data_IF_801036447167
#
_entry.id   IF_801036447167
#
_cell.length_a   1.000
_cell.length_b   1.000
_cell.length_c   1.000
_cell.angle_alpha   90.00
_cell.angle_beta   90.00
_cell.angle_gamma   90.00
#
_symmetry.space_group_name_H-M   'P 1'
#
loop_
_entity.id
_entity.type
_entity.pdbx_description
1 polymer ?
#
# COMPACT_ATOMS: atom_id res chain seq x y z
N UNK A 1 6.22 -26.47 10.32
CA UNK A 1 5.77 -25.51 10.95
C UNK A 1 3.97 -25.32 10.42
N UNK A 2 4.01 -25.65 9.09
CA UNK A 2 2.66 -25.40 8.51
C UNK A 2 1.35 -26.06 9.35
N UNK A 3 1.69 -27.07 9.69
CA UNK A 3 0.63 -27.99 10.42
C UNK A 3 0.48 -27.62 11.68
N UNK A 4 1.17 -26.82 12.36
CA UNK A 4 0.56 -26.10 13.73
C UNK A 4 0.37 -24.65 13.46
N UNK A 5 -0.04 -24.01 12.19
CA UNK A 5 -0.33 -23.25 11.87
C UNK A 5 -1.65 -22.84 11.71
N UNK A 6 -2.65 -23.77 12.11
CA UNK A 6 -4.08 -23.57 12.28
C UNK A 6 -4.70 -22.12 12.70
N UNK A 7 -5.49 -21.45 11.99
CA UNK A 7 -6.25 -20.36 12.55
C UNK A 7 -4.91 -19.30 11.86
N UNK A 8 -4.11 -19.19 11.41
CA UNK A 8 -2.85 -18.48 10.89
C UNK A 8 -3.03 -18.21 9.27
N UNK A 9 -3.42 -17.17 8.54
CA UNK A 9 -3.57 -16.94 6.64
C UNK A 9 -2.61 -17.94 5.90
N UNK A 10 -1.30 -17.97 6.84
CA UNK A 10 -0.12 -19.16 5.85
C UNK A 10 -0.65 -20.55 5.87
N UNK A 11 -1.58 -21.21 6.36
CA UNK A 11 -2.16 -22.15 6.47
C UNK A 11 -3.44 -22.24 5.41
N UNK A 12 -3.72 -20.85 5.25
CA UNK A 12 -4.91 -21.32 3.87
C UNK A 12 -4.31 -20.59 2.40
N UNK A 13 -3.15 -19.46 2.54
CA UNK A 13 -2.96 -18.98 1.54
C UNK A 13 -1.94 -20.20 0.78
N UNK A 14 -0.80 -20.90 1.80
CA UNK A 14 -0.32 -21.79 1.04
C UNK A 14 -0.94 -24.07 0.28
N UNK A 15 -2.53 -23.80 0.59
CA UNK A 15 -3.11 -24.43 0.26
C UNK A 15 -3.94 -23.88 -0.77
N UNK A 16 -4.79 -22.82 -1.03
CA UNK A 16 -5.17 -22.22 -2.23
C UNK A 16 -3.92 -21.91 -2.77
N UNK A 17 -3.12 -21.67 -2.83
CA UNK A 17 -1.73 -21.65 -4.10
C UNK A 17 -1.64 -23.18 -4.48
N UNK A 18 -1.38 -24.16 -3.70
CA UNK A 18 -1.24 -24.96 -4.31
C UNK A 18 -1.98 -25.93 -4.72
N UNK A 19 -3.45 -25.63 -4.74
CA UNK A 19 -4.90 -26.15 -5.45
C UNK A 19 -4.77 -25.53 -7.01
N UNK A 20 -4.98 -23.82 -6.75
CA UNK A 20 -5.33 -23.29 -7.37
C UNK A 20 -3.99 -23.22 -9.15
N UNK A 21 -2.78 -23.21 -8.66
CA UNK A 21 -1.70 -23.22 -9.37
C UNK A 21 -1.18 -24.65 -9.48
N UNK A 22 -0.60 -25.87 -8.70
CA UNK A 22 -0.11 -27.02 -8.79
C UNK A 22 -1.08 -27.78 -8.91
N UNK A 23 -2.43 -28.01 -8.82
CA UNK A 23 -3.39 -28.78 -8.51
C UNK A 23 -3.53 -30.21 -7.57
N UNK A 24 -2.93 -29.64 -6.59
CA UNK A 24 -2.71 -30.47 -5.18
C UNK A 24 -4.51 -30.08 -4.09
N UNK A 25 -4.90 -30.89 -3.71
CA UNK A 25 -5.65 -30.69 -2.82
C UNK A 25 -5.76 -31.28 -1.13
N UNK A 26 -5.03 -31.90 -1.57
CA UNK A 26 -3.79 -32.63 -0.01
C UNK A 26 -3.50 -31.53 1.00
N UNK A 27 -3.55 -32.08 2.28
CA UNK A 27 -2.77 -31.53 3.12
C UNK A 27 -1.36 -31.43 2.71
N UNK A 28 -0.83 -30.26 2.86
CA UNK A 28 0.79 -29.94 3.10
C UNK A 28 1.19 -30.17 4.71
N UNK A 29 1.57 -31.34 4.78
CA UNK A 29 2.90 -31.54 6.29
C UNK A 29 4.12 -32.44 6.44
N UNK A 30 4.79 -32.68 7.66
CA UNK A 30 5.68 -33.72 7.13
C UNK A 30 5.71 -34.62 5.98
N UNK A 31 4.74 -35.58 6.07
CA UNK A 31 4.60 -36.98 5.71
C UNK A 31 4.07 -36.47 3.97
N UNK A 32 3.77 -35.51 3.27
CA UNK A 32 3.35 -34.85 2.16
C UNK A 32 4.52 -33.71 1.60
N UNK A 33 5.05 -33.43 2.41
CA UNK A 33 6.17 -32.61 1.97
C UNK A 33 7.51 -32.64 0.63
N UNK A 34 7.56 -33.80 0.93
CA UNK A 34 8.57 -34.46 -0.30
C UNK A 34 7.64 -34.73 -2.03
N UNK A 35 6.76 -35.08 -1.48
CA UNK A 35 5.75 -35.13 -2.90
C UNK A 35 5.54 -33.73 -3.56
N UNK A 36 5.02 -32.65 -2.67
CA UNK A 36 4.34 -31.49 -3.21
C UNK A 36 5.39 -30.87 -3.52
N UNK A 37 6.75 -30.67 -3.01
CA UNK A 37 8.11 -30.26 -3.62
C UNK A 37 8.37 -30.93 -5.24
N UNK A 38 8.39 -32.26 -5.08
CA UNK A 38 8.61 -32.78 -6.32
C UNK A 38 7.32 -32.33 -7.40
N UNK A 39 5.96 -32.57 -6.69
CA UNK A 39 5.40 -31.41 -7.80
C UNK A 39 5.46 -30.31 -8.07
N UNK A 40 5.85 -29.56 -7.24
CA UNK A 40 6.41 -28.06 -7.30
C UNK A 40 7.32 -27.62 -8.40
N UNK A 41 8.26 -29.19 -8.19
CA UNK A 41 9.67 -28.81 -9.13
C UNK A 41 9.25 -28.56 -10.75
N UNK A 42 8.49 -29.99 -11.07
CA UNK A 42 7.97 -30.67 -11.88
C UNK A 42 7.21 -29.07 -12.81
N UNK A 43 6.02 -28.71 -11.96
CA UNK A 43 5.39 -27.45 -12.95
C UNK A 43 6.35 -26.38 -13.35
N UNK A 44 7.11 -26.01 -11.80
CA UNK A 44 7.74 -24.74 -12.28
C UNK A 44 8.71 -24.82 -13.31
N UNK A 45 8.88 -25.60 -13.90
CA UNK A 45 9.92 -26.18 -14.70
C UNK A 45 9.29 -25.79 -16.00
N UNK A 46 8.22 -25.94 -16.14
CA UNK A 46 6.89 -25.75 -17.61
C UNK A 46 7.19 -24.09 -17.71
N UNK A 47 7.09 -23.89 -19.44
CA UNK A 47 6.35 -22.69 -19.64
C UNK A 47 5.42 -21.75 -18.98
N UNK A 48 4.15 -22.83 -18.69
CA UNK A 48 3.14 -22.68 -18.11
C UNK A 48 3.13 -21.75 -16.85
N UNK A 49 4.55 -21.74 -16.09
CA UNK A 49 4.60 -21.00 -15.07
C UNK A 49 5.93 -20.67 -15.00
N UNK A 50 6.01 -19.77 -16.00
CA UNK A 50 6.42 -18.36 -16.30
C UNK A 50 5.93 -17.04 -15.90
N UNK A 51 6.96 -16.13 -15.25
CA UNK A 51 5.87 -15.39 -14.66
C UNK A 51 5.27 -14.83 -14.96
N UNK A 52 5.26 -14.72 -16.79
CA UNK A 52 3.89 -13.76 -17.64
C UNK A 52 2.35 -14.31 -17.56
N UNK A 53 2.73 -15.96 -17.65
CA UNK A 53 1.76 -16.86 -17.55
C UNK A 53 1.44 -17.04 -16.08
N UNK A 54 2.19 -16.92 -15.29
CA UNK A 54 1.23 -16.76 -13.84
C UNK A 54 -0.15 -15.69 -13.70
N UNK A 55 0.37 -14.50 -14.40
CA UNK A 55 0.02 -13.46 -13.99
C UNK A 55 -1.18 -13.62 -14.74
N UNK A 56 -1.17 -14.17 -16.54
CA UNK A 56 -2.29 -14.37 -17.26
C UNK A 56 -3.29 -15.12 -16.69
N UNK A 57 -2.79 -16.29 -16.34
CA UNK A 57 -3.55 -17.42 -15.30
C UNK A 57 -4.08 -16.94 -14.24
N UNK A 58 -3.87 -15.69 -13.59
CA UNK A 58 -4.60 -15.11 -12.62
C UNK A 58 -5.74 -14.03 -12.82
N UNK A 59 -5.81 -13.55 -14.01
CA UNK A 59 -6.31 -12.90 -14.69
C UNK A 59 -6.07 -11.07 -14.49
N UNK A 60 -4.75 -11.13 -14.21
CA UNK A 60 -4.96 -9.71 -13.28
C UNK A 60 -4.50 -8.56 -14.57
N UNK A 61 -4.97 -7.85 -14.61
CA UNK A 61 -5.88 -6.47 -15.49
C UNK A 61 -4.28 -5.13 -14.90
N UNK A 62 -3.56 -5.47 -14.34
CA UNK A 62 -3.06 -4.64 -14.16
C UNK A 62 -2.25 -4.87 -12.56
N UNK A 63 -0.90 -4.04 -12.48
CA UNK A 63 -0.05 -4.33 -11.53
C UNK A 63 0.63 -2.89 -10.75
N UNK A 64 0.17 -2.34 -10.01
CA UNK A 64 1.24 -1.42 -9.54
C UNK A 64 2.22 -1.75 -8.75
N UNK A 65 3.36 -1.30 -9.19
CA UNK A 65 5.11 -1.49 -8.35
C UNK A 65 5.19 -0.25 -7.37
N UNK A 66 5.78 -0.64 -6.74
CA UNK A 66 6.58 0.33 -5.57
C UNK A 66 7.70 0.70 -6.02
N UNK A 67 7.87 2.01 -6.96
CA UNK A 67 9.37 2.83 -7.09
C UNK A 67 9.90 3.79 -6.52
N UNK A 68 10.97 3.75 -6.05
CA UNK A 68 12.05 5.24 -5.76
C UNK A 68 12.09 6.26 -6.96
N UNK A 69 11.54 7.77 -6.57
CA UNK A 69 11.94 8.85 -7.58
C UNK A 69 12.97 8.57 -8.04
N UNK A 70 14.33 8.35 -7.62
CA UNK A 70 15.86 7.96 -8.76
C UNK A 70 15.39 6.78 -9.79
N UNK A 71 13.98 6.15 -9.71
CA UNK A 71 14.57 5.09 -10.55
C UNK A 71 14.58 5.38 -12.28
N UNK A 72 15.04 5.05 -13.19
CA UNK A 72 15.16 5.17 -14.47
C UNK A 72 13.61 5.05 -14.97
N UNK A 73 12.99 3.41 -14.59
CA UNK A 73 11.96 3.12 -15.47
C UNK A 73 12.30 2.11 -16.59
N UNK A 74 13.03 1.75 -16.93
CA UNK A 74 14.03 0.94 -17.62
C UNK A 74 13.15 0.04 -17.80
N UNK A 75 12.99 -0.78 -16.90
CA UNK A 75 11.79 -2.48 -16.87
C UNK A 75 10.48 -1.70 -17.05
N UNK A 76 9.71 -0.57 -17.06
CA UNK A 76 8.71 -0.47 -17.02
C UNK A 76 8.58 -0.11 -18.63
N UNK A 77 9.37 0.60 -19.39
CA UNK A 77 9.61 0.66 -20.24
C UNK A 77 9.63 -0.59 -21.35
N UNK A 78 10.60 -1.49 -20.93
CA UNK A 78 10.57 -2.88 -21.93
C UNK A 78 9.03 -3.01 -21.70
N UNK A 79 8.53 -3.63 -20.54
CA UNK A 79 7.30 -4.16 -20.44
C UNK A 79 6.42 -3.92 -21.51
N UNK A 80 5.81 -2.05 -21.83
CA UNK A 80 5.17 -1.06 -21.95
C UNK A 80 5.36 -1.77 -23.39
N UNK A 81 6.62 -1.76 -24.25
CA UNK A 81 7.08 -2.18 -25.68
C UNK A 81 6.56 -3.76 -25.34
N UNK A 82 6.89 -4.47 -25.17
CA UNK A 82 7.08 -5.71 -25.00
C UNK A 82 5.87 -6.48 -25.71
N UNK A 83 4.37 -5.45 -25.66
CA UNK A 83 2.95 -6.43 -25.90
C UNK A 83 2.50 -7.02 -24.92
N UNK A 84 2.75 -7.23 -23.56
CA UNK A 84 2.25 -7.85 -22.13
C UNK A 84 1.34 -6.97 -22.29
N UNK A 85 -0.52 -7.68 -21.93
CA UNK A 85 -1.61 -7.91 -21.85
C UNK A 85 -1.71 -6.89 -20.99
N UNK A 86 -1.38 -7.80 -19.59
CA UNK A 86 -1.35 -6.45 -18.20
C UNK A 86 -1.02 -5.49 -17.67
N UNK A 87 -1.33 -4.47 -17.40
CA UNK A 87 -0.57 -2.87 -17.59
C UNK A 87 0.28 -3.02 -16.08
N UNK A 88 1.10 -2.35 -16.48
CA UNK A 88 2.10 -2.70 -15.37
C UNK A 88 2.44 -0.50 -15.52
N UNK A 89 2.37 -0.40 -14.09
CA UNK A 89 2.57 1.27 -13.71
C UNK A 89 3.06 1.39 -12.35
N UNK A 90 4.22 1.99 -12.54
CA UNK A 90 4.81 2.63 -11.46
C UNK A 90 4.12 2.89 -10.20
N UNK A 91 4.08 3.05 -9.16
CA UNK A 91 3.85 4.06 -7.73
C UNK A 91 4.95 4.86 -7.42
N UNK A 92 4.47 6.19 -6.94
CA UNK A 92 5.27 6.88 -6.78
C UNK A 92 5.64 6.60 -4.97
N UNK A 93 6.55 6.44 -4.55
CA UNK A 93 7.49 6.07 -3.32
C UNK A 93 8.38 6.88 -2.29
N UNK A 94 8.23 8.05 -2.22
CA UNK A 94 9.78 9.19 -2.12
C UNK A 94 9.84 8.94 -0.62
N UNK A 95 9.59 8.03 0.09
CA UNK A 95 10.16 7.64 1.73
C UNK A 95 11.43 7.56 2.20
N UNK A 96 12.73 7.72 1.30
CA UNK A 96 13.74 7.46 1.12
C UNK A 96 14.03 9.58 1.02
N UNK A 97 13.74 10.28 0.55
CA UNK A 97 13.29 11.64 0.58
C UNK A 97 12.95 12.19 1.93
N UNK A 98 11.89 11.53 2.75
CA UNK A 98 11.37 12.53 3.74
C UNK A 98 11.77 11.80 5.34
N UNK A 99 12.84 10.60 4.73
CA UNK A 99 13.16 10.09 6.00
C UNK A 99 14.61 10.42 6.50
N UNK A 100 14.63 11.85 6.85
CA UNK A 100 15.86 13.01 6.74
C UNK A 100 16.40 12.44 8.06
N UNK A 101 15.98 11.92 9.13
CA UNK A 101 16.75 11.43 10.01
C UNK A 101 17.38 9.90 9.94
N UNK A 102 17.29 9.42 8.91
CA UNK A 102 18.20 7.68 8.48
C UNK A 102 19.35 8.10 7.82
N UNK A 103 19.90 7.07 8.23
CA UNK A 103 21.48 6.96 7.91
C UNK A 103 21.53 6.54 6.28
N UNK A 104 22.19 7.83 5.49
CA UNK A 104 22.55 7.53 4.68
C UNK A 104 21.43 8.72 3.63
N UNK A 105 20.80 9.71 4.47
CA UNK A 105 20.22 10.28 3.68
C UNK A 105 20.47 11.58 2.58
N UNK A 106 21.31 11.99 2.99
CA UNK A 106 22.89 12.77 2.19
C UNK A 106 23.37 11.84 0.99
N UNK A 107 23.40 10.86 1.27
CA UNK A 107 23.88 10.14 -0.35
C UNK A 107 22.54 10.10 -1.31
N UNK A 108 21.47 10.06 -0.34
CA UNK A 108 20.28 9.83 -1.24
C UNK A 108 19.67 11.08 -2.09
N UNK A 109 20.34 12.11 -1.16
CA UNK A 109 19.79 13.46 -1.95
C UNK A 109 20.81 13.91 -2.74
N UNK A 110 21.96 13.37 -3.17
CA UNK A 110 22.84 12.95 -3.96
C UNK A 110 22.33 12.90 -5.37
N UNK A 111 21.83 11.41 -4.87
CA UNK A 111 21.39 10.66 -6.24
C UNK A 111 19.94 11.17 -6.82
N UNK A 112 19.34 12.24 -5.49
CA UNK A 112 18.19 12.63 -6.06
C UNK A 112 17.85 13.81 -7.23
N UNK A 113 19.30 14.56 -6.95
CA UNK A 113 20.01 15.74 -7.51
C UNK A 113 20.14 15.13 -8.84
N UNK A 114 21.25 14.32 -8.74
CA UNK A 114 21.45 13.80 -10.40
C UNK A 114 19.84 12.75 -11.18
N UNK A 115 19.17 12.63 -10.66
CA UNK A 115 17.95 11.82 -10.98
C UNK A 115 17.16 13.00 -11.35
N UNK A 116 17.18 13.95 -11.34
CA UNK A 116 16.16 15.00 -11.66
C UNK A 116 16.86 16.06 -12.29
N UNK A 117 18.10 16.22 -12.09
CA UNK A 117 18.76 17.13 -12.53
C UNK A 117 18.86 18.45 -12.24
N UNK A 118 17.98 18.79 -11.18
CA UNK A 118 17.93 19.70 -10.06
C UNK A 118 19.07 19.79 -9.04
N UNK A 119 20.08 21.01 -8.92
CA UNK A 119 21.10 21.45 -7.76
C UNK A 119 20.56 21.42 -6.50
N UNK A 120 20.69 20.49 -5.79
CA UNK A 120 19.58 20.41 -4.14
C UNK A 120 20.65 21.07 -3.30
N UNK A 121 20.16 22.24 -2.40
CA UNK A 121 21.13 23.17 -1.34
C UNK A 121 20.35 23.17 -0.47
N UNK A 122 19.24 22.99 -0.22
CA UNK A 122 17.51 23.03 0.71
C UNK A 122 16.21 22.48 0.17
N UNK A 123 15.84 22.58 1.19
CA UNK A 123 14.42 21.66 1.45
C UNK A 123 13.47 22.19 -0.10
N UNK A 124 13.13 23.51 0.31
CA UNK A 124 12.94 23.77 -1.49
C UNK A 124 13.29 23.11 -2.86
N UNK A 125 14.87 23.11 -2.90
CA UNK A 125 15.01 22.53 -4.36
C UNK A 125 15.06 21.04 -4.23
N UNK A 126 14.67 20.16 -2.82
CA UNK A 126 14.07 18.99 -2.64
C UNK A 126 12.81 19.03 -3.17
N UNK A 127 11.95 19.63 -2.77
CA UNK A 127 10.52 19.39 -3.10
C UNK A 127 10.21 19.84 -4.69
N UNK A 128 11.10 20.68 -5.12
CA UNK A 128 11.62 20.58 -6.59
C UNK A 128 11.98 19.80 -7.38
N UNK A 129 12.76 19.02 -6.76
CA UNK A 129 13.12 17.72 -7.41
C UNK A 129 11.93 16.60 -7.25
N UNK A 130 11.70 16.31 -6.50
CA UNK A 130 10.21 15.40 -6.55
C UNK A 130 9.29 15.81 -7.31
N UNK A 131 8.61 17.21 -7.61
CA UNK A 131 7.59 17.47 -8.61
C UNK A 131 8.71 17.41 -10.10
N UNK A 132 9.94 17.38 -10.12
CA UNK A 132 10.25 17.05 -11.25
C UNK A 132 9.93 15.50 -11.69
N UNK A 133 10.27 14.63 -10.58
CA UNK A 133 10.37 12.97 -10.44
C UNK A 133 8.57 12.75 -11.23
N UNK A 134 7.99 13.42 -9.66
CA UNK A 134 6.59 13.19 -10.23
C UNK A 134 5.73 13.08 -11.74
N UNK A 135 6.54 14.52 -12.58
CA UNK A 135 6.38 14.45 -13.53
C UNK A 135 6.39 13.87 -14.41
N UNK A 136 7.95 13.05 -14.30
CA UNK A 136 8.47 11.93 -14.96
C UNK A 136 7.50 10.63 -14.76
N UNK A 137 7.38 10.47 -13.75
CA UNK A 137 6.18 9.11 -13.64
C UNK A 137 5.19 8.94 -13.90
N UNK A 138 4.54 10.72 -14.08
CA UNK A 138 3.40 10.54 -14.91
C UNK A 138 3.11 10.13 -16.34
N UNK A 139 4.31 10.43 -16.78
CA UNK A 139 4.42 10.43 -18.19
C UNK A 139 4.97 8.67 -18.23
N UNK A 140 5.05 7.95 -17.63
CA UNK A 140 5.21 6.64 -17.55
C UNK A 140 3.80 5.77 -17.15
N UNK A 141 2.79 6.81 -16.89
CA UNK A 141 1.51 6.00 -16.31
C UNK A 141 1.17 5.81 -15.14
N UNK A 142 2.17 6.95 -13.99
CA UNK A 142 1.63 6.29 -12.89
C UNK A 142 0.42 6.79 -12.14
N UNK A 143 -0.13 6.63 -11.59
CA UNK A 143 -1.62 6.81 -11.00
C UNK A 143 -1.73 6.28 -9.17
N UNK A 144 -0.55 6.00 -8.57
CA UNK A 144 -0.55 6.42 -7.34
C UNK A 144 0.95 6.61 -6.78
N UNK A 145 0.42 7.29 -5.59
CA UNK A 145 1.62 7.57 -4.66
C UNK A 145 1.60 6.65 -2.99
N UNK A 146 2.72 6.32 -3.06
CA UNK A 146 2.71 5.29 -1.30
C UNK A 146 3.91 6.12 -0.51
N UNK A 147 2.67 5.69 0.85
CA UNK A 147 4.04 6.49 1.96
C UNK A 147 3.73 5.80 3.17
N UNK A 148 5.03 4.76 3.18
CA UNK A 148 5.34 3.77 4.72
C UNK A 148 5.70 4.60 5.67
N UNK A 149 4.83 5.28 6.20
CA UNK A 149 5.16 6.27 7.69
C UNK A 149 5.28 5.42 9.11
N UNK A 150 6.31 5.62 10.03
CA UNK A 150 5.84 4.69 11.34
C UNK A 150 4.87 5.43 12.12
N UNK A 151 4.45 6.34 12.08
CA UNK A 151 3.06 7.04 12.25
C UNK A 151 3.10 8.22 11.44
N UNK A 152 1.82 8.65 11.35
CA UNK A 152 1.25 10.66 10.25
C UNK A 152 1.98 11.34 11.83
N UNK A 153 2.75 12.59 11.06
CA UNK A 153 2.92 13.39 11.24
C UNK A 153 2.23 14.76 11.09
N UNK A 154 2.39 15.73 11.94
CA UNK A 154 1.74 17.60 11.21
C UNK A 154 2.65 18.48 12.19
N UNK A 155 3.75 18.84 11.48
CA UNK A 155 4.54 20.12 12.36
C UNK A 155 4.60 21.34 11.54
N UNK A 156 4.18 22.42 11.43
CA UNK A 156 4.50 23.10 10.50
C UNK A 156 5.80 23.40 11.07
N UNK A 157 6.23 24.45 10.28
CA UNK A 157 7.65 24.95 10.58
C UNK A 157 7.76 26.29 9.71
N UNK A 158 8.77 27.51 10.08
CA UNK A 158 8.80 28.33 8.96
C UNK A 158 10.35 27.32 7.70
N UNK A 159 10.63 28.40 6.70
CA UNK A 159 11.42 27.74 5.61
C UNK A 159 12.68 27.77 6.31
N UNK A 160 13.29 28.64 7.48
CA UNK A 160 14.25 28.70 8.02
C UNK A 160 14.59 27.46 8.88
N UNK A 161 13.67 27.28 9.32
CA UNK A 161 13.85 26.01 10.17
C UNK A 161 14.09 25.17 9.70
N UNK A 162 12.83 24.43 8.86
CA UNK A 162 13.61 23.44 7.52
C UNK A 162 14.33 23.40 7.32
N UNK A 163 15.26 24.45 6.36
CA UNK A 163 16.18 24.57 6.06
C UNK A 163 17.41 23.87 6.61
N UNK A 164 17.70 24.74 8.17
CA UNK A 164 18.54 24.44 9.13
C UNK A 164 18.20 22.89 9.51
N UNK A 165 17.43 22.18 9.26
CA UNK A 165 16.90 21.15 9.69
C UNK A 165 17.66 20.04 8.66
N UNK A 166 17.34 20.48 7.14
CA UNK A 166 17.94 19.36 5.82
C UNK A 166 19.67 20.23 6.26
N UNK A 167 20.19 21.18 6.30
CA UNK A 167 21.48 21.39 6.70
C UNK A 167 22.57 20.47 7.53
N UNK A 168 21.76 20.08 8.98
CA UNK A 168 22.35 18.99 9.65
C UNK A 168 22.03 18.20 9.70
N UNK A 169 21.17 17.52 8.80
CA UNK A 169 21.27 15.95 8.18
C UNK A 169 22.51 16.12 6.91
N UNK A 170 21.99 16.75 6.14
CA UNK A 170 23.52 17.02 5.28
C UNK A 170 24.89 17.08 5.76
N UNK A 171 25.29 17.42 6.96
CA UNK A 171 25.88 17.52 8.02
C UNK A 171 26.39 15.84 8.91
N UNK A 172 25.29 15.18 8.64
CA UNK A 172 25.20 13.90 9.85
C UNK A 172 24.97 14.41 10.67
N UNK A 173 24.80 15.19 11.47
CA UNK A 173 24.36 15.59 12.57
C UNK A 173 22.53 15.42 13.31
N UNK A 174 22.82 14.91 14.03
CA UNK A 174 21.55 14.62 14.75
C UNK A 174 20.61 15.76 14.69
N UNK A 175 19.30 15.16 14.66
CA UNK A 175 17.95 15.79 14.56
C UNK A 175 17.25 15.37 15.77
N UNK A 176 16.08 16.39 16.58
CA UNK A 176 15.34 16.47 17.42
C UNK A 176 14.27 16.06 16.52
N UNK A 177 13.03 15.45 16.88
CA UNK A 177 11.45 14.81 16.71
C UNK A 177 10.93 16.20 15.76
N UNK A 178 11.47 17.21 16.54
CA UNK A 178 10.41 18.35 15.91
C UNK A 178 10.59 18.90 14.92
N UNK A 179 12.15 18.77 14.71
CA UNK A 179 12.96 18.81 13.24
C UNK A 179 12.41 18.19 11.80
N UNK A 180 12.69 16.52 12.52
CA UNK A 180 12.32 15.59 11.48
C UNK A 180 10.76 15.86 11.11
N UNK A 181 10.11 16.46 11.87
CA UNK A 181 8.55 16.40 11.66
C UNK A 181 8.14 17.37 10.58
N UNK A 182 8.70 18.60 11.10
CA UNK A 182 8.50 20.06 9.83
C UNK A 182 8.91 19.33 8.61
N UNK A 183 10.30 18.86 8.49
CA UNK A 183 10.88 18.37 7.76
C UNK A 183 9.62 17.55 6.91
N UNK A 184 9.15 16.42 7.22
CA UNK A 184 8.70 15.57 6.93
C UNK A 184 6.95 16.36 6.53
N UNK A 185 6.94 16.53 6.81
CA UNK A 185 5.74 17.85 7.03
C UNK A 185 5.35 18.58 5.82
N UNK A 186 6.42 19.23 5.51
CA UNK A 186 6.87 20.29 4.20
C UNK A 186 6.51 19.27 3.19
N UNK A 187 7.48 18.57 2.48
CA UNK A 187 7.46 17.62 1.67
C UNK A 187 6.09 16.68 1.36
N UNK A 188 5.49 16.08 2.47
CA UNK A 188 4.25 15.38 2.54
C UNK A 188 3.47 16.00 1.95
N UNK A 189 3.31 17.29 2.25
CA UNK A 189 2.09 18.43 1.78
C UNK A 189 2.39 18.51 0.15
N UNK A 190 3.38 19.22 0.09
CA UNK A 190 3.91 19.45 -1.51
C UNK A 190 3.91 18.28 -2.26
N UNK A 191 4.02 17.30 -2.16
CA UNK A 191 3.55 16.38 -2.52
C UNK A 191 2.60 15.44 -3.05
N UNK A 192 1.53 15.76 -1.96
CA UNK A 192 0.31 15.65 -2.02
C UNK A 192 -0.43 16.89 -3.02
N UNK A 193 0.05 17.76 -3.00
CA UNK A 193 -0.76 19.12 -3.40
C UNK A 193 -0.23 18.22 -5.45
N UNK A 194 0.86 17.67 -5.17
CA UNK A 194 1.18 17.34 -7.09
C UNK A 194 0.34 16.56 -6.99
N UNK A 195 0.35 15.18 -6.31
CA UNK A 195 -0.69 14.33 -6.39
C UNK A 195 -2.25 14.43 -7.13
N UNK A 196 -2.76 15.61 -6.21
CA UNK A 196 -3.89 16.28 -6.78
C UNK A 196 -4.25 16.54 -8.05
N UNK A 197 -3.07 17.68 -8.49
CA UNK A 197 -3.20 18.14 -9.92
C UNK A 197 -3.26 17.11 -10.55
N UNK A 198 -2.70 15.78 -10.25
CA UNK A 198 -2.39 15.01 -11.59
C UNK A 198 -3.79 14.06 -11.56
N UNK A 199 -4.50 14.00 -10.68
CA UNK A 199 -5.15 13.22 -10.44
C UNK A 199 -5.18 11.51 -9.96
N UNK A 200 -4.07 11.63 -9.19
CA UNK A 200 -3.20 10.58 -8.64
C UNK A 200 -3.76 10.36 -7.17
N UNK A 201 -3.48 9.18 -6.54
CA UNK A 201 -4.23 8.62 -5.58
C UNK A 201 -2.95 8.43 -4.74
N UNK A 202 -3.31 9.17 -3.37
CA UNK A 202 -2.29 8.95 -2.09
C UNK A 202 -2.77 7.50 -1.27
N UNK A 203 -1.73 6.88 -1.11
CA UNK A 203 -1.59 5.82 -0.29
C UNK A 203 -1.21 6.57 0.78
N UNK A 204 -1.36 6.31 2.15
CA UNK A 204 -0.55 6.16 3.47
C UNK A 204 -0.76 5.09 3.91
N UNK A 205 0.19 4.54 4.58
CA UNK A 205 0.50 2.89 5.30
C UNK A 205 1.01 3.76 6.60
N UNK A 206 0.54 3.13 7.97
CA UNK A 206 1.11 3.79 9.12
C UNK A 206 1.32 2.59 10.34
N UNK A 207 1.23 3.15 11.18
CA UNK A 207 1.34 2.58 12.48
C UNK A 207 2.12 1.25 12.66
N UNK A 208 3.52 1.13 12.51
CA UNK A 208 4.40 0.01 12.20
C UNK A 208 5.28 0.32 13.02
N UNK A 209 5.96 -0.44 14.22
CA UNK A 209 7.67 -0.28 14.95
C UNK A 209 7.95 -1.16 14.10
N UNK A 210 9.39 -0.76 13.27
CA UNK A 210 10.26 -1.57 12.91
C UNK A 210 11.13 -2.05 13.45
N UNK A 211 11.74 -3.09 13.54
CA UNK A 211 12.77 -3.84 14.20
C UNK A 211 13.12 -3.57 15.44
N UNK A 212 11.82 -3.81 16.41
CA UNK A 212 12.12 -3.55 17.47
C UNK A 212 12.82 -4.79 18.65
N UNK A 213 13.46 -6.17 17.77
CA UNK A 213 14.48 -6.81 18.30
C UNK A 213 15.74 -6.30 17.89
N UNK A 214 16.36 -5.55 18.41
CA UNK A 214 17.82 -4.97 17.62
C UNK A 214 18.80 -5.85 17.70
N UNK A 215 18.90 -7.05 18.68
CA UNK A 215 19.83 -7.95 18.30
C UNK A 215 19.40 -9.03 17.08
N UNK A 216 18.21 -9.34 16.79
CA UNK A 216 17.88 -10.02 15.14
C UNK A 216 18.22 -8.89 14.79
N UNK A 217 17.89 -7.78 14.23
CA UNK A 217 18.24 -6.26 13.37
C UNK A 217 19.66 -6.22 12.51
N UNK A 218 20.82 -6.63 14.13
CA UNK A 218 22.06 -6.33 14.04
C UNK A 218 22.79 -7.42 13.17
N UNK A 219 21.82 -8.55 12.92
CA UNK A 219 22.45 -9.67 12.56
C UNK A 219 21.86 -10.28 11.12
N UNK A 220 20.48 -9.76 10.97
CA UNK A 220 19.54 -10.11 9.83
C UNK A 220 19.41 -9.02 8.69
N UNK A 221 19.95 -7.46 9.63
CA UNK A 221 19.20 -6.81 9.13
C UNK A 221 17.37 -6.61 8.62
N UNK A 222 17.39 -5.23 8.21
CA UNK A 222 16.03 -5.01 7.81
C UNK A 222 14.88 -5.79 6.91
N UNK A 223 13.70 -6.47 6.94
CA UNK A 223 12.51 -6.83 6.32
C UNK A 223 12.97 -8.26 6.62
N UNK A 224 13.09 -8.70 7.68
CA UNK A 224 13.64 -10.29 7.91
C UNK A 224 12.56 -10.94 8.69
N UNK A 225 11.46 -10.18 9.37
CA UNK A 225 10.24 -10.74 10.34
C UNK A 225 9.85 -9.95 11.05
N UNK A 226 11.11 -9.03 11.93
CA UNK A 226 10.54 -8.83 13.03
C UNK A 226 9.99 -7.39 13.32
N UNK A 227 9.48 -7.01 12.34
CA UNK A 227 8.74 -5.78 12.70
C UNK A 227 7.07 -6.30 13.44
N UNK A 228 6.64 -5.28 14.07
CA UNK A 228 5.32 -5.05 15.07
C UNK A 228 4.16 -4.28 14.74
N UNK A 229 3.00 -4.44 14.90
CA UNK A 229 2.30 -3.33 15.29
C UNK A 229 2.23 -2.08 16.36
N UNK A 230 2.30 -1.00 16.11
CA UNK A 230 2.72 0.14 16.46
C UNK A 230 1.24 0.73 17.44
N UNK A 231 1.01 1.17 18.41
CA UNK A 231 0.09 1.87 18.82
C UNK A 231 0.83 3.64 18.79
N UNK A 232 0.39 4.25 18.06
CA UNK A 232 0.71 5.96 18.13
C UNK A 232 -0.63 6.44 17.75
N UNK A 233 -0.41 7.92 18.11
CA UNK A 233 -1.53 8.81 18.20
C UNK A 233 -1.50 9.79 16.56
N UNK A 234 -1.87 8.99 16.04
CA UNK A 234 -1.69 9.45 14.50
C UNK A 234 -3.20 9.91 13.34
N UNK A 235 -4.10 9.79 14.97
CA UNK A 235 -5.26 10.17 14.47
C UNK A 235 -5.59 12.36 13.70
N UNK A 236 -4.89 12.60 15.60
CA UNK A 236 -4.91 14.43 15.04
C UNK A 236 -3.88 14.98 14.31
N UNK A 237 -2.83 14.43 13.63
CA UNK A 237 -1.97 14.70 12.86
C UNK A 237 -2.44 14.30 11.27
N UNK A 238 -3.10 13.31 11.23
CA UNK A 238 -3.41 12.97 10.03
C UNK A 238 -4.61 14.17 9.68
N UNK A 239 -5.94 14.29 10.33
CA UNK A 239 -7.20 15.24 10.88
C UNK A 239 -6.14 16.93 10.07
N UNK A 240 -5.07 17.01 10.41
CA UNK A 240 -4.28 18.22 9.82
C UNK A 240 -3.94 18.50 8.86
N UNK A 241 -3.45 16.94 8.48
CA UNK A 241 -2.54 16.51 6.94
C UNK A 241 -3.62 17.31 5.95
N UNK A 242 -4.46 16.38 6.51
CA UNK A 242 -6.06 16.30 5.26
C UNK A 242 -7.06 17.65 5.51
N UNK A 243 -6.96 18.25 6.32
CA UNK A 243 -7.70 19.38 6.57
C UNK A 243 -6.24 20.75 5.88
N UNK A 244 -5.55 20.42 6.07
CA UNK A 244 -4.36 21.76 5.30
C UNK A 244 -4.60 21.70 3.94
N UNK A 245 -4.37 20.31 3.14
CA UNK A 245 -4.78 20.18 1.96
C UNK A 245 -6.08 20.57 1.21
N UNK A 246 -6.89 20.07 2.09
CA UNK A 246 -8.42 20.20 1.48
C UNK A 246 -8.73 21.75 1.56
N UNK A 247 -8.32 22.63 2.82
CA UNK A 247 -8.28 24.22 2.60
C UNK A 247 -7.80 25.04 0.98
N UNK A 248 -6.69 24.32 0.58
CA UNK A 248 -6.19 24.91 -0.17
C UNK A 248 -6.59 23.82 -2.45
N UNK A 249 -7.92 22.85 -1.84
CA UNK A 249 -8.30 22.21 -2.79
C UNK A 249 -6.63 21.29 -3.51
N UNK A 250 -6.30 20.83 -2.68
CA UNK A 250 -5.62 20.07 -2.90
C UNK A 250 -5.44 18.54 -2.12
N UNK A 251 -6.74 18.24 -1.78
CA UNK A 251 -6.30 17.14 -1.19
C UNK A 251 -6.66 15.83 -1.91
N UNK A 252 -6.00 14.90 -2.76
CA UNK A 252 -6.14 14.53 -3.50
C UNK A 252 -6.91 12.81 -2.79
N UNK A 253 -7.43 11.95 -4.19
CA UNK A 253 -7.91 10.80 -3.73
C UNK A 253 -6.90 10.06 -2.76
N UNK A 254 -7.49 9.51 -1.72
CA UNK A 254 -6.88 8.96 -0.45
C UNK A 254 -6.88 8.04 0.16
N UNK A 255 -5.78 6.85 0.76
CA UNK A 255 -6.24 5.72 0.74
C UNK A 255 -5.53 5.64 2.25
N UNK A 256 -5.95 5.07 3.33
CA UNK A 256 -5.59 4.99 4.79
C UNK A 256 -5.48 3.44 5.16
N UNK A 257 -3.78 3.41 5.53
CA UNK A 257 -3.69 2.05 6.08
C UNK A 257 -2.94 2.13 7.57
N UNK A 258 -4.21 1.84 7.94
CA UNK A 258 -3.38 1.48 9.91
C UNK A 258 -2.83 -0.05 9.86
N UNK A 259 -1.87 -0.20 10.33
CA UNK A 259 -1.31 -1.26 11.10
C UNK A 259 -1.73 -1.93 12.17
N UNK A 260 -2.73 -1.11 13.07
CA UNK A 260 -3.44 -0.63 14.22
C UNK A 260 -4.67 -1.27 13.85
N UNK A 261 -5.30 -2.69 14.29
CA UNK A 261 -6.80 -2.36 13.77
C UNK A 261 -7.96 -1.89 14.86
N UNK A 262 -6.95 -1.41 16.24
CA UNK A 262 -8.13 -0.21 16.97
C UNK A 262 -7.90 1.19 16.39
N UNK A 263 -7.36 1.57 14.99
CA UNK A 263 -7.70 2.66 14.36
C UNK A 263 -9.13 2.60 13.32
N UNK A 264 -9.67 1.68 13.07
CA UNK A 264 -10.57 0.69 12.29
C UNK A 264 -11.46 2.36 12.34
N UNK A 265 -12.08 2.62 13.40
CA UNK A 265 -13.12 3.05 14.00
C UNK A 265 -13.04 5.02 13.70
N UNK A 266 -11.68 4.90 14.04
CA UNK A 266 -11.70 6.71 13.62
C UNK A 266 -11.03 6.64 12.69
N UNK A 267 -10.59 5.69 11.88
CA UNK A 267 -10.22 6.65 10.47
C UNK A 267 -11.86 6.40 9.73
N UNK A 268 -12.75 5.23 9.73
CA UNK A 268 -13.82 5.47 9.16
C UNK A 268 -14.94 6.59 9.32
N UNK A 269 -14.48 7.00 10.77
CA UNK A 269 -15.42 8.30 10.64
C UNK A 269 -14.60 10.19 10.14
N UNK A 270 -13.22 9.75 10.11
CA UNK A 270 -12.59 10.60 9.67
C UNK A 270 -12.46 10.68 7.81
N UNK A 271 -12.67 9.63 7.41
CA UNK A 271 -12.99 9.85 6.10
C UNK A 271 -14.90 10.00 5.80
N UNK A 272 -15.79 10.47 6.32
CA UNK A 272 -16.73 10.72 6.47
C UNK A 272 -16.71 11.96 6.38
N UNK A 273 -15.76 12.46 7.19
CA UNK A 273 -15.29 14.24 7.12
C UNK A 273 -14.68 14.93 5.85
N UNK A 274 -14.09 14.48 5.16
CA UNK A 274 -13.54 14.95 4.12
C UNK A 274 -13.67 13.78 2.35
N UNK A 275 -15.08 13.89 2.25
CA UNK A 275 -15.78 12.76 1.24
C UNK A 275 -16.68 13.85 0.40
N UNK A 276 -16.22 13.85 -1.05
CA UNK A 276 -16.77 14.43 -1.97
C UNK A 276 -17.83 13.99 -2.43
N UNK A 277 -19.02 15.05 -3.15
CA UNK A 277 -19.83 14.87 -4.10
C UNK A 277 -19.45 14.22 -5.45
N UNK A 278 -18.28 14.84 -5.99
CA UNK A 278 -18.12 14.48 -6.84
C UNK A 278 -17.41 13.23 -7.61
N UNK A 279 -16.74 12.49 -6.32
CA UNK A 279 -15.79 11.18 -6.88
C UNK A 279 -16.49 10.30 -5.59
N UNK A 280 -17.37 9.33 -5.91
CA UNK A 280 -17.31 8.09 -4.93
C UNK A 280 -15.85 8.27 -3.78
N UNK A 281 -16.34 7.67 -2.83
CA UNK A 281 -15.51 7.06 -1.91
C UNK A 281 -14.23 8.05 -2.36
N UNK A 282 -14.04 9.47 -2.41
CA UNK A 282 -12.66 10.32 -2.75
C UNK A 282 -11.66 9.60 -1.84
N UNK A 283 -12.37 9.23 -0.62
CA UNK A 283 -11.16 8.75 0.96
C UNK A 283 -11.64 7.98 1.24
N UNK A 284 -10.76 6.66 1.21
CA UNK A 284 -10.67 5.22 1.50
C UNK A 284 -10.01 4.85 2.88
N UNK A 285 -10.97 4.08 3.06
CA UNK A 285 -10.04 2.73 4.27
C UNK A 285 -9.37 1.92 3.65
N UNK A 286 -7.97 1.90 3.85
CA UNK A 286 -7.31 0.96 2.57
C UNK A 286 -8.01 -0.65 3.27
N UNK A 287 -7.73 -1.99 2.34
CA UNK A 287 -7.84 -3.05 2.58
C UNK A 287 -7.49 -3.72 4.43
N UNK A 288 -7.50 -4.56 4.91
CA UNK A 288 -6.78 -4.78 6.20
C UNK A 288 -5.50 -5.07 5.64
N UNK A 289 -4.42 -4.96 6.61
CA UNK A 289 -2.92 -4.57 5.97
C UNK A 289 -2.22 -5.32 7.18
N UNK A 290 -0.91 -6.13 5.92
CA UNK A 290 -0.25 -7.11 6.59
C UNK A 290 -0.69 -7.88 7.56
N UNK A 291 -0.40 -7.56 9.17
CA UNK A 291 -0.81 -8.80 10.07
C UNK A 291 -2.36 -8.70 10.62
N UNK A 292 -3.30 -7.50 9.58
CA UNK A 292 -4.56 -7.89 9.49
C UNK A 292 -5.11 -8.60 8.60
N UNK A 293 -4.09 -8.46 7.09
CA UNK A 293 -4.40 -9.59 6.13
C UNK A 293 -4.70 -11.43 6.68
N UNK A 294 -6.03 -11.30 7.49
CA UNK A 294 -6.40 -12.65 7.97
C UNK A 294 -8.07 -12.33 7.70
N UNK A 295 -8.69 -13.21 8.05
CA UNK A 295 -10.04 -13.53 8.25
C UNK A 295 -10.56 -13.10 9.03
N UNK A 296 -10.09 -12.44 10.57
CA UNK A 296 -10.71 -11.60 11.52
C UNK A 296 -10.24 -10.10 11.18
N UNK A 297 -9.01 -9.87 10.71
CA UNK A 297 -8.99 -8.35 10.39
C UNK A 297 -9.62 -8.12 9.33
N UNK A 298 -9.99 -9.17 7.92
CA UNK A 298 -10.77 -8.59 6.98
C UNK A 298 -11.88 -8.30 7.50
N UNK A 299 -12.70 -9.11 8.22
CA UNK A 299 -14.01 -9.06 8.86
C UNK A 299 -14.23 -8.07 9.56
N UNK A 300 -13.40 -7.33 10.38
CA UNK A 300 -13.56 -6.30 11.19
C UNK A 300 -13.38 -4.74 10.55
N UNK A 301 -12.56 -4.93 9.68
CA UNK A 301 -12.33 -3.39 8.55
C UNK A 301 -13.85 -3.29 7.84
N UNK A 302 -13.99 -4.49 7.29
CA UNK A 302 -15.30 -4.43 6.38
C UNK A 302 -15.87 -4.05 7.02
N UNK A 303 -16.78 -4.62 8.77
CA UNK A 303 -17.45 -4.64 9.31
C UNK A 303 -17.56 -2.99 9.79
N UNK A 304 -16.87 -2.31 9.70
CA UNK A 304 -16.06 -1.24 10.67
C UNK A 304 -16.80 -0.10 9.49
N UNK A 305 -15.99 -0.09 8.11
CA UNK A 305 -16.30 0.45 6.53
C UNK A 305 -17.83 0.50 6.51
N UNK A 306 -18.90 -0.81 6.42
CA UNK A 306 -19.91 -0.97 6.26
C UNK A 306 -20.67 -0.40 7.67
N UNK A 307 -20.31 0.02 8.81
CA UNK A 307 -21.34 0.21 9.48
C UNK A 307 -20.89 1.93 9.99
N UNK A 308 -19.93 2.49 9.52
CA UNK A 308 -19.77 4.23 9.41
C UNK A 308 -19.41 5.24 8.25
N UNK A 309 -19.37 4.13 7.12
CA UNK A 309 -18.88 4.45 5.97
C UNK A 309 -20.06 3.46 4.88
N UNK A 310 -19.64 4.07 3.17
CA UNK A 310 -20.40 2.92 2.10
C UNK A 310 -19.67 2.21 1.59
N UNK A 311 -19.63 0.43 2.41
CA UNK A 311 -18.79 -0.27 1.82
C UNK A 311 -19.17 -0.62 -0.10
N UNK A 312 -20.02 -0.57 -0.44
CA UNK A 312 -20.39 -0.70 -1.69
C UNK A 312 -19.09 0.04 -2.68
N UNK A 313 -18.48 1.75 -2.33
CA UNK A 313 -17.75 2.09 -2.69
C UNK A 313 -16.11 1.95 -2.41
N UNK A 314 -16.21 0.66 -1.52
CA UNK A 314 -14.45 0.00 -1.48
C UNK A 314 -13.87 -0.37 -2.34
N UNK A 315 -12.37 0.16 -2.82
CA UNK A 315 -11.66 -0.20 -3.74
C UNK A 315 -11.05 -1.70 -3.69
N UNK A 316 -11.51 -2.07 -2.79
CA UNK A 316 -11.06 -4.24 -2.60
C UNK A 316 -9.85 -4.16 -2.26
N UNK A 317 -9.12 -5.03 -2.31
CA UNK A 317 -8.05 -5.97 -1.82
C UNK A 317 -7.22 -6.14 -2.73
N UNK A 318 -5.80 -5.82 -2.53
CA UNK A 318 -4.69 -5.85 -3.07
C UNK A 318 -3.60 -6.90 -2.51
N UNK A 319 -3.12 -7.85 -2.82
CA UNK A 319 -2.44 -8.77 -2.50
C UNK A 319 -1.00 -8.59 -1.91
N UNK A 320 -0.64 -7.07 -2.03
CA UNK A 320 0.84 -6.82 -1.84
C UNK A 320 1.58 -7.89 -1.24
N UNK A 321 2.28 -8.38 -2.13
CA UNK A 321 2.72 -9.68 -2.13
C UNK A 321 3.80 -9.41 -3.49
N UNK A 322 5.15 -10.19 -3.23
CA UNK A 322 6.61 -10.49 -4.17
C UNK A 322 6.00 -11.94 -5.12
N UNK A 323 5.12 -12.93 -4.39
CA UNK A 323 4.80 -13.74 -5.20
C UNK A 323 3.90 -13.74 -6.45
N UNK A 324 4.37 -14.40 -7.12
CA UNK A 324 3.37 -14.50 -8.41
C UNK A 324 2.22 -15.44 -8.00
N UNK A 325 2.37 -16.42 -6.98
CA UNK A 325 1.53 -17.25 -6.56
C UNK A 325 0.47 -17.00 -5.75
N UNK A 326 0.69 -15.92 -5.34
CA UNK A 326 -0.03 -15.16 -3.92
C UNK A 326 -1.14 -14.13 -4.67
N UNK A 327 -1.55 -14.57 -5.86
CA UNK A 327 -2.61 -13.46 -6.10
C UNK A 327 -4.32 -15.28 -5.94
N UNK A 328 -3.92 -16.18 -5.70
CA UNK A 328 -5.07 -16.82 -4.94
C UNK A 328 -5.47 -16.18 -3.78
N UNK A 329 -4.15 -15.10 -2.61
CA UNK A 329 -4.76 -14.63 -1.87
C UNK A 329 -5.93 -13.36 -1.98
N UNK A 330 -6.59 -13.31 -3.54
CA UNK A 330 -7.42 -12.00 -3.47
C UNK A 330 -8.85 -13.03 -3.73
N UNK A 331 -8.64 -14.41 -4.05
CA UNK A 331 -9.98 -15.25 -3.74
C UNK A 331 -10.11 -15.61 -2.30
N UNK A 332 -8.74 -15.80 -1.19
CA UNK A 332 -9.16 -15.96 0.10
C UNK A 332 -10.12 -14.43 0.45
N UNK A 333 -9.92 -13.49 0.13
CA UNK A 333 -10.23 -12.30 0.11
C UNK A 333 -12.44 -12.09 0.12
N UNK A 334 -12.50 -12.64 -1.41
CA UNK A 334 -13.50 -12.97 -1.92
C UNK A 334 -14.33 -13.44 -1.10
N UNK A 335 -14.01 -14.86 -0.53
CA UNK A 335 -14.88 -16.01 -0.04
C UNK A 335 -15.39 -15.08 1.49
N UNK A 336 -14.37 -14.35 2.12
CA UNK A 336 -14.56 -13.51 3.23
C UNK A 336 -15.37 -12.39 2.82
N UNK A 337 -15.37 -11.70 2.30
CA UNK A 337 -16.59 -10.98 1.67
C UNK A 337 -17.73 -11.00 1.52
N UNK A 338 -17.92 -12.21 0.64
CA UNK A 338 -19.33 -12.91 0.14
C UNK A 338 -19.76 -13.68 1.47
N UNK A 339 -19.21 -14.40 2.15
CA UNK A 339 -19.47 -15.29 3.50
C UNK A 339 -20.03 -13.88 4.51
N UNK A 340 -19.25 -12.88 4.82
CA UNK A 340 -19.63 -11.70 5.58
C UNK A 340 -21.01 -11.35 5.27
N UNK A 341 -21.17 -10.77 3.85
CA UNK A 341 -22.30 -10.24 3.49
C UNK A 341 -23.60 -11.27 3.24
N UNK A 342 -22.93 -12.88 2.75
CA UNK A 342 -24.23 -13.75 3.49
C UNK A 342 -24.88 -13.96 4.91
N UNK A 343 -24.05 -14.00 5.52
CA UNK A 343 -24.37 -14.00 6.86
C UNK A 343 -25.68 -12.67 7.43
N UNK A 344 -25.31 -11.45 6.91
CA UNK A 344 -25.93 -10.37 7.29
C UNK A 344 -27.47 -10.73 6.35
N UNK A 345 -27.66 -10.93 4.99
CA UNK A 345 -28.83 -11.90 4.65
C UNK A 345 -29.67 -12.68 5.41
N UNK A 346 -28.93 -13.73 5.92
CA UNK A 346 -29.18 -14.55 6.74
C UNK A 346 -29.79 -14.41 7.83
N UNK A 347 -29.35 -13.41 8.79
CA UNK A 347 -29.23 -12.71 9.55
C UNK A 347 -30.77 -11.44 9.44
N UNK A 348 -31.18 -11.17 8.43
CA UNK A 348 -32.28 -10.71 8.09
C UNK A 348 -31.40 -8.99 8.06
N UNK A 349 -30.28 -8.79 8.12
CA UNK A 349 -29.97 -7.38 8.58
C UNK A 349 -29.85 -6.55 7.19
N UNK A 350 -29.95 -7.45 5.69
CA UNK A 350 -30.00 -7.05 4.52
C UNK A 350 -30.69 -7.89 3.70
N UNK A 351 -31.46 -7.56 3.04
CA UNK A 351 -32.65 -8.08 1.50
C UNK A 351 -32.00 -8.93 0.62
N UNK A 352 -32.27 -10.54 0.66
CA UNK A 352 -32.26 -11.00 -0.18
C UNK A 352 -32.55 -10.81 -1.72
N UNK A 353 -31.85 -9.66 -1.84
CA UNK A 353 -31.51 -9.35 -3.30
C UNK A 353 -30.47 -9.32 -4.34
N UNK A 354 -30.10 -10.76 -4.41
CA UNK A 354 -28.78 -11.39 -5.14
C UNK A 354 -28.63 -10.97 -6.44
N UNK A 355 -29.23 -10.14 -7.12
CA UNK A 355 -28.53 -8.96 -8.06
C UNK A 355 -27.92 -8.03 -8.04
N UNK A 356 -28.23 -7.19 -6.76
CA UNK A 356 -27.55 -5.92 -6.13
C UNK A 356 -26.69 -6.48 -5.64
N UNK A 357 -26.27 -7.47 -4.29
CA UNK A 357 -25.51 -7.90 -3.95
C UNK A 357 -24.17 -8.88 -4.44
N UNK A 358 -24.58 -9.04 -5.66
CA UNK A 358 -23.62 -9.66 -6.38
C UNK A 358 -22.73 -8.53 -7.16
N UNK A 359 -23.82 -7.50 -8.22
CA UNK A 359 -23.04 -6.06 -8.52
C UNK A 359 -21.97 -5.86 -7.64
N UNK A 360 -22.77 -5.17 -6.09
CA UNK A 360 -21.77 -4.97 -5.37
C UNK A 360 -20.34 -5.68 -4.97
N UNK A 361 -20.33 -7.17 -5.29
CA UNK A 361 -19.40 -8.11 -5.01
C UNK A 361 -18.18 -7.64 -5.59
N UNK A 362 -18.82 -7.30 -6.82
CA UNK A 362 -17.79 -7.44 -8.69
C UNK A 362 -17.21 -6.08 -8.19
N UNK A 363 -18.19 -4.88 -7.83
CA UNK A 363 -17.61 -3.53 -7.86
C UNK A 363 -16.76 -3.63 -6.88
N UNK A 364 -16.75 -4.12 -5.60
CA UNK A 364 -15.80 -3.98 -4.60
C UNK A 364 -14.58 -4.93 -5.06
N UNK A 365 -14.60 -5.91 -5.89
CA UNK A 365 -13.27 -6.93 -6.14
C UNK A 365 -12.63 -6.70 -7.10
N UNK A 366 -13.55 -5.61 -8.01
CA UNK A 366 -12.66 -5.13 -9.06
C UNK A 366 -13.10 -3.67 -9.85
N UNK A 367 -14.37 -3.70 -9.79
CA UNK A 367 -14.82 -2.31 -10.82
C UNK A 367 -14.47 -1.06 -10.08
N UNK A 368 -14.31 -1.28 -8.65
CA UNK A 368 -14.28 -0.12 -7.99
C UNK A 368 -12.88 0.82 -8.26
N UNK A 369 -11.61 -0.12 -8.12
CA UNK A 369 -10.62 -0.22 -8.23
C UNK A 369 -10.36 0.75 -9.57
N UNK A 370 -10.41 -0.24 -10.88
CA UNK A 370 -10.65 0.72 -12.21
C UNK A 370 -11.09 1.90 -12.34
N UNK A 371 -11.90 2.34 -11.75
CA UNK A 371 -13.23 3.48 -11.53
C UNK A 371 -12.12 4.14 -11.16
N UNK A 372 -11.19 4.01 -9.54
CA UNK A 372 -10.86 4.88 -8.57
C UNK A 372 -9.35 5.31 -9.05
N UNK A 373 -8.39 4.07 -9.63
CA UNK A 373 -7.12 4.30 -10.52
C UNK A 373 -7.50 5.13 -11.80
N UNK A 374 -8.45 5.00 -12.40
CA UNK A 374 -8.44 5.85 -13.67
C UNK A 374 -7.81 4.78 -15.01
N UNK A 375 -7.85 3.30 -14.39
CA UNK A 375 -7.45 2.31 -15.44
C UNK A 375 -8.13 1.87 -16.59
#
# INVERSE_FOLDING_TARGET
ALPRAIGNPMYHWCHLELKNFFGYEGVLNGQTAQQVWDLALEKLAQPEFSARNLIRRSNVAMIGTTDDPCSDMHYHDLLAKSGFETKVCPSFRPDSALNIHKSGFAAYIRKLSEASGICIRGAADVAQALSARIAFFDTMGCRAADHGLDYVMYRQGTMEQIDRAFAKAMAGEDLCVEEVEMYQTYLLLHCAGEYARRGWVMQIHFSCMRNPNEKAFAKLGADSGFDCMAVTDSCQALYRVMNALEREDLLPKTILYSLNPADDQWIDTLLGAFQSSQIPGKIQHGSAWWFNDNKVGMQNQLTSLANLGILGNFVGMLTDSRSLLSYARHEYFRRILCNLMGTWVENGEYPADMETLGALVEDICANNAKRYFDL
#
